data_IF_704227195115
#
_entry.id   IF_704227195115
#
_cell.length_a   1.000
_cell.length_b   1.000
_cell.length_c   1.000
_cell.angle_alpha   90.00
_cell.angle_beta   90.00
_cell.angle_gamma   90.00
#
_symmetry.space_group_name_H-M   'P 1'
#
loop_
_entity.id
_entity.type
_entity.pdbx_description
1 polymer ?
#
# COMPACT_ATOMS: atom_id res chain seq x y z
N UNK A 1 65.77 -0.34 14.98
CA UNK A 1 64.44 1.15 15.28
C UNK A 1 63.47 0.43 14.17
N UNK A 2 62.35 -0.65 14.75
CA UNK A 2 61.13 -1.02 13.73
C UNK A 2 60.17 0.40 14.37
N UNK A 3 59.33 0.41 12.97
CA UNK A 3 58.44 1.25 13.09
C UNK A 3 57.40 0.93 13.93
N UNK A 4 57.03 1.32 14.69
CA UNK A 4 55.46 1.21 15.84
C UNK A 4 53.99 1.40 14.56
N UNK A 5 53.44 0.02 14.41
CA UNK A 5 52.39 0.22 13.57
C UNK A 5 51.41 1.49 13.95
N UNK A 6 50.53 2.29 13.11
CA UNK A 6 49.99 3.23 12.84
C UNK A 6 48.68 2.91 13.44
N UNK A 7 47.98 3.51 14.76
CA UNK A 7 46.85 3.53 15.40
C UNK A 7 45.24 3.26 14.45
N UNK A 8 45.32 1.94 14.21
CA UNK A 8 43.68 2.39 13.32
C UNK A 8 42.26 2.88 14.35
N UNK A 9 42.03 4.28 14.42
CA UNK A 9 41.06 4.86 14.95
C UNK A 9 39.68 4.02 14.51
N UNK A 10 39.04 2.96 15.31
CA UNK A 10 37.86 2.23 15.08
C UNK A 10 37.12 3.49 14.93
N UNK A 11 36.36 3.65 13.56
CA UNK A 11 35.28 4.00 13.56
C UNK A 11 33.96 3.15 13.65
N UNK A 12 33.59 3.88 14.59
CA UNK A 12 32.37 3.02 15.43
C UNK A 12 31.36 3.12 14.54
N UNK A 13 30.59 1.75 14.33
CA UNK A 13 29.86 1.22 13.18
C UNK A 13 28.42 2.41 12.75
N UNK A 14 28.35 2.36 11.65
CA UNK A 14 26.96 3.22 11.38
C UNK A 14 25.86 3.30 11.84
N UNK A 15 24.58 4.00 12.09
CA UNK A 15 23.25 3.67 13.56
C UNK A 15 22.61 2.72 12.01
N UNK A 16 21.96 2.19 13.01
CA UNK A 16 21.52 0.96 12.36
C UNK A 16 19.78 1.67 11.54
N UNK A 17 20.10 1.00 10.27
CA UNK A 17 19.14 1.89 9.16
C UNK A 17 17.60 1.57 9.65
N UNK A 18 16.83 2.71 9.39
CA UNK A 18 15.10 2.57 10.32
C UNK A 18 13.94 1.02 9.46
N UNK A 19 13.38 0.41 10.10
CA UNK A 19 12.84 -0.46 9.67
C UNK A 19 12.23 -0.27 8.25
N UNK A 20 12.03 -1.30 7.56
CA UNK A 20 11.54 -1.08 6.29
C UNK A 20 10.06 -0.31 6.35
N UNK A 21 8.97 0.06 5.54
CA UNK A 21 7.87 0.66 5.62
C UNK A 21 7.59 -0.20 3.98
N UNK A 22 6.26 -1.01 4.49
CA UNK A 22 5.81 -1.60 3.55
C UNK A 22 4.00 -0.69 3.30
N UNK A 23 4.26 -0.24 1.86
CA UNK A 23 2.78 0.17 1.77
C UNK A 23 1.91 -0.94 0.73
N UNK A 24 0.63 -1.08 1.47
CA UNK A 24 -0.03 -2.58 0.63
C UNK A 24 -1.00 -1.97 0.03
N UNK A 25 -1.84 -2.08 -1.03
CA UNK A 25 -2.51 -1.70 -1.99
C UNK A 25 -3.42 -2.80 -2.35
N UNK A 26 -4.44 -3.31 -1.41
CA UNK A 26 -5.14 -4.23 -2.00
C UNK A 26 -6.25 -3.95 -2.91
N UNK A 27 -6.52 -4.45 -3.82
CA UNK A 27 -7.89 -5.17 -5.03
C UNK A 27 -8.93 -5.07 -4.01
N UNK A 28 -9.90 -4.14 -4.30
CA UNK A 28 -11.01 -4.13 -2.89
C UNK A 28 -12.06 -5.05 -3.79
N UNK A 29 -11.92 -6.11 -3.41
CA UNK A 29 -12.42 -7.99 -3.27
C UNK A 29 -11.97 -8.33 -2.15
N UNK A 30 -13.42 -9.38 -1.59
CA UNK A 30 -12.47 -9.97 -0.35
C UNK A 30 -11.70 -10.87 -0.22
N UNK A 31 -11.71 -11.59 -1.95
CA UNK A 31 -10.50 -12.40 -1.92
C UNK A 31 -8.77 -11.72 -1.66
N UNK A 32 -8.75 -11.09 -2.57
CA UNK A 32 -7.12 -9.81 -1.45
C UNK A 32 -7.25 -9.15 -0.77
N UNK A 33 -8.38 -8.98 -0.10
CA UNK A 33 -7.87 -7.78 0.79
C UNK A 33 -7.78 -8.38 1.87
N UNK A 34 -8.64 -10.00 1.92
CA UNK A 34 -7.80 -10.27 3.65
C UNK A 34 -6.56 -11.07 3.17
N UNK A 35 -5.53 -11.68 2.14
CA UNK A 35 -4.60 -12.24 2.22
C UNK A 35 -3.65 -11.15 2.31
N UNK A 36 -3.73 -10.16 1.86
CA UNK A 36 -3.00 -8.58 2.10
C UNK A 36 -3.18 -7.89 3.42
N UNK A 37 -4.20 -8.12 4.37
CA UNK A 37 -4.43 -7.99 5.48
C UNK A 37 -3.43 -8.85 6.48
N UNK A 38 -3.31 -10.08 5.66
CA UNK A 38 -2.29 -11.00 7.10
C UNK A 38 -1.07 -10.72 6.69
N UNK A 39 -0.89 -10.47 4.99
CA UNK A 39 0.46 -10.03 4.86
C UNK A 39 1.41 -8.71 5.90
N UNK A 40 0.34 -7.90 5.48
CA UNK A 40 0.20 -6.67 6.69
C UNK A 40 0.81 -7.01 7.95
N UNK A 41 -0.22 -7.85 8.51
CA UNK A 41 0.17 -8.28 9.97
C UNK A 41 1.42 -8.70 10.22
N UNK A 42 1.89 -9.81 9.58
CA UNK A 42 3.07 -10.52 9.60
C UNK A 42 4.28 -9.80 9.01
N UNK A 43 4.02 -8.75 8.12
CA UNK A 43 5.16 -7.92 7.93
C UNK A 43 5.60 -6.89 9.32
N UNK A 44 4.43 -6.30 9.79
CA UNK A 44 3.98 -6.04 11.30
C UNK A 44 4.81 -6.65 12.83
N UNK A 45 4.71 -8.18 12.28
CA UNK A 45 4.63 -8.62 13.73
C UNK A 45 6.77 -9.24 13.48
N UNK A 46 6.99 -8.76 12.36
CA UNK A 46 8.58 -8.70 12.00
C UNK A 46 9.20 -7.73 12.11
N UNK A 47 8.87 -6.55 13.14
CA UNK A 47 9.37 -5.20 13.09
C UNK A 47 9.20 -4.20 11.89
N UNK A 48 8.61 -4.38 10.27
CA UNK A 48 8.24 -3.25 9.79
C UNK A 48 7.07 -3.07 10.12
N UNK A 49 7.70 -1.14 9.42
CA UNK A 49 6.04 -0.55 9.33
C UNK A 49 5.13 -1.40 8.06
N UNK A 50 3.68 -1.17 8.12
CA UNK A 50 2.93 -1.72 7.34
C UNK A 50 1.83 -0.79 7.70
N UNK A 51 1.52 -0.22 6.13
CA UNK A 51 0.91 0.76 6.04
C UNK A 51 -0.23 0.21 4.81
N UNK A 52 -1.69 -0.22 5.25
CA UNK A 52 -2.86 -0.95 4.58
C UNK A 52 -3.45 0.52 3.94
N UNK A 53 -3.21 0.21 2.36
CA UNK A 53 -4.21 1.23 1.66
C UNK A 53 -5.42 0.79 1.13
N UNK A 54 -6.66 1.73 1.47
CA UNK A 54 -7.92 1.67 1.10
C UNK A 54 -8.84 2.60 0.81
N UNK A 55 -10.05 2.25 0.19
CA UNK A 55 -10.92 3.16 0.18
C UNK A 55 -11.69 3.11 1.70
N UNK A 56 -12.42 4.35 1.70
CA UNK A 56 -12.92 4.56 3.10
C UNK A 56 -14.15 3.83 3.07
N UNK A 57 -15.38 3.22 2.63
CA UNK A 57 -16.27 2.14 2.47
C UNK A 57 -15.15 0.54 3.35
N UNK A 58 -14.43 0.19 2.68
CA UNK A 58 -13.09 -0.29 3.06
C UNK A 58 -12.34 -0.16 4.18
N UNK A 59 -12.05 0.69 4.45
CA UNK A 59 -11.38 1.16 5.70
C UNK A 59 -12.44 0.94 6.84
N UNK A 60 -13.56 1.53 6.91
CA UNK A 60 -14.56 0.94 7.94
C UNK A 60 -14.97 0.02 7.83
N UNK A 61 -14.93 -1.31 7.10
CA UNK A 61 -15.24 -2.63 7.38
C UNK A 61 -13.59 -3.61 7.88
N UNK A 62 -12.60 -2.96 7.84
CA UNK A 62 -11.06 -3.06 8.40
C UNK A 62 -10.53 -2.72 9.54
N UNK A 63 -12.08 -1.55 10.44
CA UNK A 63 -11.92 -1.39 11.54
C UNK A 63 -11.45 -2.46 12.86
N UNK A 64 -11.90 -3.90 12.90
CA UNK A 64 -11.44 -4.46 13.77
C UNK A 64 -10.09 -5.13 13.70
N UNK A 65 -9.42 -4.91 12.32
CA UNK A 65 -7.85 -5.42 12.32
C UNK A 65 -6.82 -4.31 12.94
N UNK A 66 -7.60 -3.01 12.35
CA UNK A 66 -7.23 -1.44 13.14
C UNK A 66 -6.78 -1.59 14.39
N UNK A 67 -8.29 -1.97 15.36
CA UNK A 67 -8.14 -1.84 16.39
C UNK A 67 -7.30 -3.17 17.00
N UNK A 68 -7.42 -4.51 16.67
CA UNK A 68 -6.01 -5.41 17.32
C UNK A 68 -5.32 -4.97 16.90
N UNK A 69 -4.47 -4.52 15.79
CA UNK A 69 -2.99 -4.00 15.59
C UNK A 69 -3.00 -2.67 16.53
N UNK A 70 -3.30 -1.79 16.93
CA UNK A 70 -3.80 -1.26 17.92
C UNK A 70 -2.87 -2.10 19.51
N UNK A 71 -3.63 -2.81 19.83
CA UNK A 71 -3.80 -3.73 21.11
C UNK A 71 -2.70 -4.25 21.34
N UNK A 72 -2.04 -4.59 19.96
CA UNK A 72 -0.68 -5.68 19.76
C UNK A 72 0.19 -4.49 19.55
N UNK A 73 -0.20 -3.72 19.86
CA UNK A 73 1.40 -2.39 19.21
C UNK A 73 1.73 -2.77 18.04
N UNK A 74 1.45 -3.18 17.26
CA UNK A 74 2.05 -3.63 15.92
C UNK A 74 2.18 -2.37 15.05
N UNK A 75 3.42 -2.02 14.29
CA UNK A 75 3.16 -1.10 13.69
C UNK A 75 2.60 -1.04 12.39
N UNK A 76 1.24 -1.58 12.08
CA UNK A 76 0.54 -1.29 11.40
C UNK A 76 -0.88 -0.47 11.21
N UNK A 77 -0.76 0.11 10.03
CA UNK A 77 -1.80 1.41 10.11
C UNK A 77 -2.98 1.10 8.82
N UNK A 78 -3.99 1.45 9.29
CA UNK A 78 -4.83 1.34 7.55
C UNK A 78 -4.85 2.96 7.12
N UNK A 79 -4.98 3.53 5.91
CA UNK A 79 -4.84 4.69 5.23
C UNK A 79 -5.91 4.14 4.63
N UNK A 80 -6.73 5.82 4.89
CA UNK A 80 -8.17 5.52 3.99
C UNK A 80 -7.76 6.75 2.93
N UNK A 81 -7.80 6.44 1.61
CA UNK A 81 -7.66 7.02 0.14
C UNK A 81 -9.12 7.31 -0.32
N UNK A 82 -9.31 8.30 -0.29
CA UNK A 82 -10.74 8.55 -1.18
C UNK A 82 -10.24 9.36 -2.16
N UNK A 83 -11.00 8.93 -3.83
CA UNK A 83 -11.34 9.60 -4.68
C UNK A 83 -12.63 10.04 -5.41
N UNK A 84 -12.33 10.87 -5.75
CA UNK A 84 -13.37 12.34 -6.32
C UNK A 84 -13.59 12.35 -7.87
N UNK A 85 -14.15 11.66 -8.72
CA UNK A 85 -15.52 11.25 -9.61
C UNK A 85 -16.46 10.68 -8.93
N UNK A 86 -17.84 10.72 -9.39
CA UNK A 86 -18.58 10.24 -7.88
C UNK A 86 -18.67 8.89 -9.19
N UNK A 87 -19.20 7.47 -8.10
CA UNK A 87 -20.01 6.68 -8.81
C UNK A 87 -21.22 6.84 -9.66
N UNK A 88 -21.85 8.39 -9.10
CA UNK A 88 -23.11 8.91 -10.15
C UNK A 88 -22.54 8.92 -11.92
N UNK A 89 -21.27 9.45 -12.26
CA UNK A 89 -20.90 10.10 -12.96
C UNK A 89 -20.47 8.70 -13.84
N UNK A 90 -20.42 7.63 -13.66
CA UNK A 90 -19.91 6.54 -14.14
C UNK A 90 -20.96 5.46 -14.38
N UNK A 91 -22.40 5.93 -13.41
CA UNK A 91 -23.25 5.15 -13.31
C UNK A 91 -23.44 3.69 -12.35
N UNK A 92 -22.92 4.27 -11.68
CA UNK A 92 -22.44 2.94 -10.13
C UNK A 92 -23.62 3.44 -9.11
N UNK A 93 -24.32 2.92 -8.41
CA UNK A 93 -24.98 3.02 -7.04
C UNK A 93 -23.60 3.69 -6.04
N UNK A 94 -24.34 4.69 -5.06
CA UNK A 94 -23.57 5.63 -4.24
C UNK A 94 -22.97 4.68 -3.22
N UNK A 95 -21.64 4.53 -2.92
CA UNK A 95 -20.45 3.98 -1.82
C UNK A 95 -20.44 2.32 -2.25
N UNK A 96 -20.48 2.22 -3.40
CA UNK A 96 -19.61 1.02 -4.28
C UNK A 96 -18.38 1.50 -4.25
N UNK A 97 -17.63 0.44 -3.27
CA UNK A 97 -16.09 0.53 -3.43
C UNK A 97 -15.16 -0.62 -3.06
N UNK A 98 -16.16 -2.03 -3.12
CA UNK A 98 -15.67 -3.16 -3.35
C UNK A 98 -16.57 -3.94 -4.30
N UNK A 99 -16.41 -5.38 -4.69
CA UNK A 99 -16.70 -6.09 -5.93
C UNK A 99 -18.01 -7.03 -5.28
N UNK A 100 -17.87 -7.16 -4.01
CA UNK A 100 -19.03 -7.48 -3.41
C UNK A 100 -19.95 -6.64 -3.35
N UNK A 101 -20.32 -5.45 -3.71
CA UNK A 101 -21.51 -4.36 -3.48
C UNK A 101 -21.97 -4.98 -5.03
N UNK A 102 -21.10 -4.99 -5.96
CA UNK A 102 -21.59 -4.86 -7.36
C UNK A 102 -22.45 -6.43 -7.43
N UNK A 103 -23.96 -6.09 -7.44
CA UNK A 103 -25.42 -6.61 -7.90
C UNK A 103 -25.45 -6.53 -9.37
N UNK A 104 -25.35 -5.68 -9.94
CA UNK A 104 -25.75 -5.70 -11.51
C UNK A 104 -24.20 -5.61 -12.39
N UNK A 105 -24.29 -6.56 -13.49
CA UNK A 105 -22.95 -6.73 -14.39
C UNK A 105 -22.83 -5.41 -14.60
N UNK A 106 -24.23 -4.48 -15.36
CA UNK A 106 -23.87 -3.44 -15.75
C UNK A 106 -22.62 -2.45 -14.96
N UNK A 107 -22.76 -2.64 -13.63
CA UNK A 107 -22.13 -1.92 -12.55
C UNK A 107 -20.46 -2.24 -12.59
N UNK A 108 -20.04 -3.45 -13.33
CA UNK A 108 -18.86 -4.42 -13.61
C UNK A 108 -17.69 -2.91 -13.76
N UNK A 109 -18.32 -2.82 -15.27
CA UNK A 109 -17.23 -1.79 -16.28
C UNK A 109 -16.90 -0.68 -15.46
N UNK A 110 -18.00 -0.02 -15.04
CA UNK A 110 -18.13 1.85 -14.54
C UNK A 110 -17.46 1.97 -12.96
N UNK A 111 -17.17 0.20 -11.93
CA UNK A 111 -16.41 0.31 -11.37
C UNK A 111 -14.96 0.16 -11.43
N UNK A 112 -14.73 -0.28 -12.44
CA UNK A 112 -13.07 0.06 -12.84
C UNK A 112 -12.93 0.94 -13.40
N UNK A 113 -13.67 1.85 -13.68
CA UNK A 113 -13.44 2.94 -14.22
C UNK A 113 -12.99 3.77 -13.18
N UNK A 114 -14.08 3.69 -12.49
CA UNK A 114 -13.90 4.74 -10.73
C UNK A 114 -12.78 4.26 -10.28
N UNK A 115 -12.52 3.08 -10.32
CA UNK A 115 -11.42 2.76 -8.85
C UNK A 115 -9.74 3.37 -9.77
N UNK A 116 -9.87 4.12 -11.03
CA UNK A 116 -8.88 4.24 -11.85
C UNK A 116 -8.56 5.59 -11.02
N UNK A 117 -9.57 6.23 -10.41
CA UNK A 117 -9.26 7.52 -9.57
C UNK A 117 -8.28 7.42 -8.45
N UNK A 118 -8.03 6.12 -8.09
CA UNK A 118 -7.21 6.28 -6.72
C UNK A 118 -6.24 6.45 -7.51
N UNK A 119 -5.43 6.73 -8.49
CA UNK A 119 -3.77 6.81 -8.72
C UNK A 119 -3.06 7.96 -7.89
N UNK A 120 -4.22 9.05 -8.36
CA UNK A 120 -3.79 10.59 -8.01
C UNK A 120 -3.31 10.56 -6.60
N UNK A 121 -4.22 10.43 -5.79
CA UNK A 121 -4.38 9.95 -4.29
C UNK A 121 -3.13 9.46 -3.68
N UNK A 122 -3.06 8.08 -4.39
CA UNK A 122 -2.12 7.58 -3.69
C UNK A 122 -0.71 7.94 -4.55
N UNK A 123 -0.52 8.22 -5.20
CA UNK A 123 1.00 8.57 -5.55
C UNK A 123 1.14 10.23 -4.67
N UNK A 124 -0.13 10.88 -4.64
CA UNK A 124 0.51 12.41 -3.20
C UNK A 124 0.47 11.69 -2.09
N UNK A 125 0.01 10.20 -1.49
CA UNK A 125 0.48 9.37 -0.46
C UNK A 125 1.82 9.19 -0.04
N UNK A 126 2.17 8.61 -1.19
CA UNK A 126 3.57 7.89 -1.82
C UNK A 126 4.45 8.76 -1.40
N UNK A 127 4.18 10.08 -2.29
CA UNK A 127 5.35 10.77 -2.22
C UNK A 127 5.46 11.84 -1.31
N UNK A 128 4.46 11.77 -0.23
CA UNK A 128 4.73 12.81 1.10
C UNK A 128 5.94 11.63 1.95
N UNK A 129 5.95 10.36 1.57
CA UNK A 129 6.55 9.21 2.18
C UNK A 129 8.23 9.52 2.25
N UNK A 130 9.28 8.94 2.94
CA UNK A 130 10.71 9.05 3.10
C UNK A 130 11.08 8.47 2.06
N UNK A 131 10.63 6.75 2.65
CA UNK A 131 10.89 6.12 1.91
C UNK A 131 9.90 4.35 1.97
N UNK A 132 9.57 3.87 1.14
CA UNK A 132 8.69 2.51 1.28
C UNK A 132 8.94 1.73 0.08
N UNK A 133 7.95 0.03 0.04
CA UNK A 133 8.04 -1.09 -0.53
C UNK A 133 6.02 -1.27 -0.71
N UNK A 134 6.31 -0.71 -2.18
CA UNK A 134 5.08 -0.73 -2.36
C UNK A 134 4.43 -2.27 -2.95
N UNK A 135 3.29 -2.90 -2.53
CA UNK A 135 2.98 -4.08 -2.40
C UNK A 135 1.91 -4.26 -3.02
N UNK A 136 0.91 -4.45 -4.28
CA UNK A 136 0.22 -4.40 -5.16
C UNK A 136 -0.72 -5.24 -5.54
N UNK A 137 -1.94 -5.84 -5.23
CA UNK A 137 -2.66 -6.69 -5.73
C UNK A 137 -3.59 -5.85 -7.22
N UNK A 138 -3.33 -5.62 -8.42
CA UNK A 138 -4.43 -5.58 -9.20
C UNK A 138 -5.01 -3.95 -9.65
N UNK A 139 -4.55 -3.26 -10.80
CA UNK A 139 -5.48 -1.79 -10.73
C UNK A 139 -4.60 -0.93 -10.24
N UNK A 140 -3.37 -0.57 -10.49
CA UNK A 140 -2.99 0.76 -10.27
C UNK A 140 -2.29 0.80 -11.66
N UNK A 141 -2.74 1.87 -12.13
CA UNK A 141 -2.05 2.76 -13.62
C UNK A 141 -0.44 2.55 -13.38
N UNK A 142 -0.30 2.17 -14.67
CA UNK A 142 1.41 2.40 -14.91
C UNK A 142 1.74 4.02 -14.52
N UNK A 143 2.63 4.23 -13.27
CA UNK A 143 2.75 5.75 -12.95
C UNK A 143 4.45 6.00 -13.38
N UNK A 144 4.40 6.45 -14.12
CA UNK A 144 5.98 6.66 -14.55
C UNK A 144 6.49 7.96 -13.48
N UNK A 145 7.62 7.48 -12.28
CA UNK A 145 7.65 8.68 -11.48
C UNK A 145 9.18 9.42 -12.53
N UNK A 146 8.78 10.70 -12.65
CA UNK A 146 10.11 11.21 -13.29
C UNK A 146 11.71 11.11 -12.88
N UNK A 147 11.67 10.63 -11.85
CA UNK A 147 13.08 10.35 -11.66
C UNK A 147 13.77 8.84 -11.60
N UNK A 148 13.14 8.10 -13.01
CA UNK A 148 13.53 7.29 -13.13
C UNK A 148 13.14 6.00 -13.02
N UNK A 149 12.63 5.96 -11.41
CA UNK A 149 11.36 4.75 -10.96
C UNK A 149 10.13 4.66 -11.85
N UNK A 150 10.20 3.38 -12.23
CA UNK A 150 8.69 3.05 -12.84
C UNK A 150 8.01 2.09 -12.06
N UNK A 151 6.63 2.58 -11.60
CA UNK A 151 5.55 1.50 -11.33
C UNK A 151 4.84 0.89 -12.52
N UNK A 152 5.52 -0.12 -13.26
CA UNK A 152 5.13 -0.70 -14.70
C UNK A 152 4.22 -2.65 -13.98
N UNK A 153 2.88 -2.22 -14.18
CA UNK A 153 1.86 -3.41 -13.87
C UNK A 153 2.17 -4.43 -14.92
N UNK A 154 2.38 -5.38 -15.09
CA UNK A 154 1.93 -6.32 -15.76
C UNK A 154 0.25 -6.76 -15.63
N UNK A 155 -0.44 -7.44 -16.77
CA UNK A 155 -1.97 -7.55 -17.01
C UNK A 155 -1.97 -8.61 -15.89
N UNK A 156 -3.17 -8.50 -15.02
CA UNK A 156 -4.08 -9.33 -14.45
C UNK A 156 -2.92 -10.30 -13.64
N UNK A 157 -3.29 -10.67 -12.42
CA UNK A 157 -3.17 -12.15 -11.31
C UNK A 157 -1.51 -11.86 -10.48
N UNK A 158 -1.11 -11.30 -10.72
CA UNK A 158 0.33 -11.28 -9.69
C UNK A 158 0.69 -10.19 -8.92
N UNK A 159 1.22 -10.28 -7.62
CA UNK A 159 1.57 -9.07 -6.93
C UNK A 159 2.45 -8.82 -7.60
N UNK A 160 2.67 -7.26 -7.69
CA UNK A 160 3.72 -6.45 -7.74
C UNK A 160 4.16 -5.64 -6.89
N UNK A 161 5.99 -5.71 -6.79
CA UNK A 161 6.62 -5.87 -5.76
C UNK A 161 7.72 -3.82 -6.12
N UNK A 162 7.52 -2.98 -5.65
CA UNK A 162 8.28 -1.86 -5.70
C UNK A 162 9.31 -1.43 -4.74
N UNK A 163 10.50 -0.85 -4.75
CA UNK A 163 11.49 -0.38 -3.87
C UNK A 163 11.83 1.15 -4.09
N UNK A 164 11.56 2.20 -3.19
CA UNK A 164 12.28 3.16 -3.53
C UNK A 164 13.19 3.32 -2.16
#
# INVERSE_FOLDING_TARGET
>A
MAPTPDSVSATSPPPPLPPPHFVIVPFPAQGHTIPMVDLARLLAERGARASLVVTPVNAARLRGVADHAARAKLPLEIVEVSFSPSAADAGLPPGVENVDQITDYAHFRPFFDVMRHLAAPLEAYLRALPRWVVMGTGVAPVTKFGDGNTLSTLPFQNAVFYVR
#
